data_IF_483019930211
#
_entry.id   IF_483019930211
#
_cell.length_a   1.000
_cell.length_b   1.000
_cell.length_c   1.000
_cell.angle_alpha   90.00
_cell.angle_beta   90.00
_cell.angle_gamma   90.00
#
_symmetry.space_group_name_H-M   'P 1'
#
loop_
_entity.id
_entity.type
_entity.pdbx_description
1 polymer ?
#
# COMPACT_ATOMS: atom_id res chain seq x y z
N UNK A 1 5.97 -4.37 18.87
CA UNK A 1 7.07 -3.32 18.59
C UNK A 1 6.08 -2.07 19.27
N UNK A 2 6.89 -1.18 19.74
CA UNK A 2 6.00 0.72 20.15
C UNK A 2 6.07 1.05 18.70
N UNK A 3 4.98 1.37 17.76
CA UNK A 3 5.20 2.27 16.84
C UNK A 3 5.71 3.35 17.01
N UNK A 4 6.51 3.92 15.89
CA UNK A 4 7.12 5.33 15.88
C UNK A 4 7.75 5.86 14.47
N UNK A 5 7.47 7.48 14.26
CA UNK A 5 8.15 8.02 13.32
C UNK A 5 9.33 8.64 13.66
N UNK A 6 10.44 8.25 12.57
CA UNK A 6 11.21 8.97 12.47
C UNK A 6 11.69 9.94 10.81
N UNK A 7 12.12 11.30 11.63
CA UNK A 7 12.63 11.74 10.37
C UNK A 7 14.24 11.47 10.19
N UNK A 8 14.18 10.23 9.36
CA UNK A 8 15.88 10.05 9.21
C UNK A 8 16.08 9.59 7.34
N UNK A 9 17.24 10.28 6.85
CA UNK A 9 17.39 9.88 5.41
C UNK A 9 17.36 8.40 4.61
N UNK A 10 16.41 8.20 3.72
CA UNK A 10 16.83 6.91 2.91
C UNK A 10 17.72 6.79 1.51
N UNK A 11 17.79 5.52 1.25
CA UNK A 11 18.22 5.60 0.09
C UNK A 11 17.36 5.44 -0.89
N UNK A 12 16.79 5.82 -1.94
CA UNK A 12 15.96 5.68 -3.27
C UNK A 12 16.92 5.49 -3.95
N UNK A 13 16.76 3.88 -5.50
CA UNK A 13 17.20 3.77 -6.67
C UNK A 13 16.36 4.51 -7.79
N UNK A 14 17.21 4.87 -8.52
CA UNK A 14 16.97 6.20 -9.63
C UNK A 14 17.47 5.31 -10.77
N UNK A 15 18.42 4.49 -10.78
CA UNK A 15 18.27 3.43 -11.93
C UNK A 15 19.61 1.61 -11.16
N UNK A 16 19.47 0.96 -11.80
CA UNK A 16 20.17 -0.38 -11.74
C UNK A 16 21.84 -0.23 -10.45
N UNK A 17 22.56 0.71 -11.02
CA UNK A 17 23.80 1.66 -10.38
C UNK A 17 24.02 2.16 -9.41
N UNK A 18 22.29 3.16 -9.36
CA UNK A 18 22.50 4.87 -9.14
C UNK A 18 21.39 4.67 -8.32
N UNK A 19 21.47 5.08 -6.39
CA UNK A 19 20.68 5.14 -5.85
C UNK A 19 20.94 6.54 -4.92
N UNK A 20 20.02 7.60 -5.00
CA UNK A 20 19.99 8.96 -4.11
C UNK A 20 19.62 9.11 -2.62
N UNK A 21 20.40 9.37 -2.02
CA UNK A 21 20.19 9.74 -0.34
C UNK A 21 18.99 11.09 -0.53
N UNK A 22 17.93 10.59 0.24
CA UNK A 22 16.95 11.71 0.59
C UNK A 22 16.59 11.70 1.75
N UNK A 23 17.01 13.52 2.45
CA UNK A 23 16.86 13.57 3.64
C UNK A 23 15.16 13.96 3.50
N UNK A 24 14.26 13.67 5.02
CA UNK A 24 13.49 14.41 5.65
C UNK A 24 12.95 15.90 4.78
N UNK A 25 11.60 16.05 4.32
CA UNK A 25 11.19 17.77 3.23
C UNK A 25 11.62 17.81 2.29
N UNK A 26 12.80 16.42 1.73
CA UNK A 26 12.90 16.70 0.23
C UNK A 26 12.20 16.06 -1.15
N UNK A 27 12.37 16.54 -2.11
CA UNK A 27 11.22 15.76 -3.48
C UNK A 27 11.60 14.62 -3.46
N UNK A 28 10.36 13.80 -3.51
CA UNK A 28 10.68 12.27 -3.80
C UNK A 28 10.79 11.72 -5.14
N UNK A 29 12.37 11.29 -5.24
CA UNK A 29 12.62 11.28 -6.89
C UNK A 29 12.20 9.75 -7.72
N UNK A 30 10.73 9.71 -6.95
CA UNK A 30 10.50 7.99 -7.31
C UNK A 30 8.97 7.96 -7.46
N UNK A 31 8.21 7.11 -7.79
CA UNK A 31 6.85 6.96 -7.78
C UNK A 31 6.31 7.01 -6.56
N UNK A 32 5.09 7.92 -6.52
CA UNK A 32 4.27 8.29 -5.24
C UNK A 32 3.37 7.14 -5.28
N UNK A 33 3.94 6.52 -4.37
CA UNK A 33 3.21 4.68 -4.17
C UNK A 33 3.13 4.56 -2.20
N UNK A 34 2.83 3.42 -2.08
CA UNK A 34 2.62 3.37 -0.60
C UNK A 34 1.06 3.01 -0.31
N UNK A 35 0.76 2.66 0.69
CA UNK A 35 -0.67 2.22 1.18
C UNK A 35 -0.90 3.78 2.01
N UNK A 36 -2.25 4.67 1.86
CA UNK A 36 -2.48 5.71 1.69
C UNK A 36 -3.90 5.78 3.03
N UNK A 37 -3.17 6.81 3.74
CA UNK A 37 -3.65 7.52 5.14
C UNK A 37 -4.30 8.76 5.14
N UNK A 38 -4.64 9.35 5.87
CA UNK A 38 -4.38 10.37 5.82
C UNK A 38 -4.76 11.11 7.49
N UNK A 39 -4.16 12.34 7.76
CA UNK A 39 -4.38 12.75 9.41
C UNK A 39 -5.55 13.71 8.78
N UNK A 40 -6.53 14.23 9.70
CA UNK A 40 -7.74 14.43 9.67
C UNK A 40 -7.54 15.52 11.26
N UNK A 41 -8.74 16.24 11.37
CA UNK A 41 -9.16 16.62 12.21
C UNK A 41 -10.53 15.93 12.50
N UNK A 42 -10.92 15.78 13.89
CA UNK A 42 -12.13 15.53 13.86
C UNK A 42 -13.07 15.51 14.84
N UNK A 43 -14.88 16.53 14.87
CA UNK A 43 -15.46 16.48 16.03
C UNK A 43 -15.66 15.19 17.14
N UNK A 44 -15.94 14.14 16.45
CA UNK A 44 -16.11 13.21 17.63
C UNK A 44 -14.78 12.21 18.53
N UNK A 45 -13.36 13.21 17.59
CA UNK A 45 -12.63 13.38 18.39
C UNK A 45 -12.07 14.31 19.53
N UNK A 46 -12.83 15.51 19.59
CA UNK A 46 -13.05 16.66 19.83
C UNK A 46 -11.59 17.88 19.35
N UNK A 47 -11.57 17.74 18.16
CA UNK A 47 -11.04 18.45 17.21
C UNK A 47 -9.35 17.98 17.43
N UNK A 48 -9.45 16.69 17.59
CA UNK A 48 -7.86 16.48 17.63
C UNK A 48 -7.52 15.78 17.08
N UNK A 49 -6.17 15.91 16.34
CA UNK A 49 -5.37 15.34 15.20
C UNK A 49 -5.52 13.52 15.15
N UNK A 50 -6.55 13.12 14.32
CA UNK A 50 -6.53 11.48 14.13
C UNK A 50 -5.65 10.88 12.63
N UNK A 51 -5.63 9.87 12.62
CA UNK A 51 -5.00 8.83 11.76
C UNK A 51 -6.17 8.14 10.83
N UNK A 52 -6.62 8.29 10.01
CA UNK A 52 -7.83 8.27 9.45
C UNK A 52 -7.07 6.97 7.88
N UNK A 53 -7.60 5.95 8.18
CA UNK A 53 -8.50 5.32 6.86
C UNK A 53 -9.32 5.41 6.42
N UNK A 54 -9.99 5.27 4.77
CA UNK A 54 -10.87 5.98 4.52
C UNK A 54 -10.86 5.34 2.90
N UNK A 55 -12.52 4.23 2.96
CA UNK A 55 -12.93 3.90 1.81
C UNK A 55 -14.56 4.02 1.39
N UNK A 56 -15.23 5.31 0.38
CA UNK A 56 -16.39 5.78 0.46
C UNK A 56 -17.23 6.12 1.81
N UNK A 57 -18.02 5.26 2.08
CA UNK A 57 -18.49 5.39 3.03
C UNK A 57 -18.19 4.43 4.69
N UNK A 58 -16.84 4.02 4.47
CA UNK A 58 -16.56 3.61 5.87
C UNK A 58 -14.69 4.43 6.03
N UNK A 59 -14.61 4.85 7.15
CA UNK A 59 -14.00 5.63 8.00
C UNK A 59 -13.54 4.81 9.62
N UNK A 60 -12.15 4.20 9.11
CA UNK A 60 -11.61 3.83 10.46
C UNK A 60 -10.43 4.52 11.19
N UNK A 61 -10.52 4.93 12.44
CA UNK A 61 -9.51 6.42 13.01
C UNK A 61 -8.47 5.24 14.06
N UNK A 62 -7.49 6.05 13.92
CA UNK A 62 -6.48 5.58 15.06
C UNK A 62 -5.54 6.81 15.37
N UNK A 63 -4.91 6.31 16.80
CA UNK A 63 -3.98 7.48 16.93
C UNK A 63 -2.67 7.60 16.45
N UNK A 64 -2.60 9.10 15.44
CA UNK A 64 -1.42 9.25 14.83
C UNK A 64 -0.13 9.47 15.28
N UNK A 65 1.09 8.78 14.51
CA UNK A 65 2.05 8.69 14.92
C UNK A 65 2.81 10.04 15.69
N UNK A 66 3.54 9.79 16.75
CA UNK A 66 4.39 11.37 17.22
C UNK A 66 4.84 12.02 15.92
N UNK A 67 4.50 12.85 16.39
CA UNK A 67 5.69 13.82 15.11
C UNK A 67 5.13 13.96 13.61
N UNK A 68 4.19 13.15 13.58
CA UNK A 68 4.42 13.26 11.76
C UNK A 68 3.38 14.16 11.30
N UNK A 69 2.63 14.25 12.23
CA UNK A 69 1.76 15.65 12.12
C UNK A 69 2.16 16.76 12.10
N UNK A 70 3.63 17.50 13.17
CA UNK A 70 4.49 18.36 12.83
C UNK A 70 5.12 18.20 11.49
N UNK A 71 5.48 16.92 11.32
CA UNK A 71 6.57 16.88 10.01
C UNK A 71 5.77 17.00 8.58
N UNK A 72 4.11 16.85 8.48
CA UNK A 72 3.37 17.50 7.45
C UNK A 72 3.38 18.54 7.55
N UNK A 73 3.16 19.09 8.57
CA UNK A 73 3.14 21.02 8.74
C UNK A 73 4.17 21.51 8.57
N UNK A 74 5.30 20.76 8.54
CA UNK A 74 6.46 21.43 8.36
C UNK A 74 7.15 21.24 6.86
N UNK A 75 6.70 20.05 5.95
CA UNK A 75 6.58 20.18 4.71
C UNK A 75 6.03 20.60 3.91
N UNK A 76 4.74 21.52 4.17
CA UNK A 76 3.88 22.32 3.86
C UNK A 76 2.23 21.94 3.27
N UNK A 77 1.89 21.20 4.09
CA UNK A 77 0.49 20.74 4.19
C UNK A 77 -0.25 21.63 5.28
N UNK A 78 -1.26 22.50 4.84
CA UNK A 78 -2.37 23.22 5.47
C UNK A 78 -2.47 22.73 6.61
N UNK A 79 -2.00 23.23 7.35
CA UNK A 79 -2.42 23.25 9.40
C UNK A 79 -1.92 21.36 9.46
N UNK A 80 -0.93 20.94 8.80
CA UNK A 80 -0.20 19.69 9.19
C UNK A 80 -1.18 18.13 8.61
N UNK A 81 -2.44 18.72 8.20
CA UNK A 81 -3.56 17.65 7.64
C UNK A 81 -3.46 17.11 5.92
N UNK A 82 -4.33 16.06 6.01
CA UNK A 82 -4.27 15.66 4.52
C UNK A 82 -3.66 14.40 4.37
N UNK A 83 -3.52 13.81 3.11
CA UNK A 83 -3.13 12.57 2.93
C UNK A 83 -1.48 12.23 2.80
N UNK A 84 -1.52 11.24 3.34
CA UNK A 84 -0.20 10.25 2.75
C UNK A 84 0.60 9.09 2.92
N UNK A 85 1.45 8.46 2.02
CA UNK A 85 1.57 7.25 1.70
C UNK A 85 2.73 6.41 2.83
N UNK A 86 3.22 5.89 2.80
CA UNK A 86 3.56 4.49 3.47
C UNK A 86 4.01 3.07 2.64
N UNK A 87 5.18 3.21 2.14
CA UNK A 87 6.09 2.21 1.42
C UNK A 87 6.14 1.05 2.33
N UNK A 88 6.48 0.14 1.42
CA UNK A 88 6.98 -1.42 2.33
C UNK A 88 8.26 -1.48 2.72
N UNK A 89 9.19 -0.33 2.62
CA UNK A 89 10.14 0.17 3.50
C UNK A 89 9.98 0.76 4.57
N UNK A 90 8.68 1.44 4.89
CA UNK A 90 8.02 2.08 5.86
C UNK A 90 8.27 3.71 5.66
N UNK A 91 8.40 4.09 4.04
CA UNK A 91 8.55 5.26 4.06
C UNK A 91 7.89 6.55 4.20
N UNK A 92 7.40 7.38 4.60
CA UNK A 92 6.21 7.93 4.47
C UNK A 92 6.70 9.62 3.73
N UNK A 93 5.70 9.41 2.62
CA UNK A 93 5.67 10.36 1.37
C UNK A 93 4.16 10.98 1.66
N UNK A 94 4.39 12.39 0.75
CA UNK A 94 3.03 12.94 1.05
C UNK A 94 2.98 13.75 -0.20
N UNK A 95 2.09 14.79 -0.72
CA UNK A 95 2.30 15.92 -1.76
C UNK A 95 1.86 17.16 -1.69
N UNK A 96 2.86 18.05 -2.01
CA UNK A 96 2.98 18.87 -1.09
C UNK A 96 2.34 20.03 -2.43
N UNK A 97 1.71 21.13 -2.22
CA UNK A 97 1.15 22.12 -3.53
C UNK A 97 2.75 23.13 -4.03
N UNK A 98 3.23 23.17 -4.87
CA UNK A 98 4.53 23.84 -5.24
C UNK A 98 5.05 25.06 -4.93
N UNK A 99 3.80 26.20 -4.32
CA UNK A 99 3.47 27.30 -3.94
C UNK A 99 4.17 27.04 -2.23
N UNK A 100 3.58 26.16 -2.11
CA UNK A 100 3.82 25.92 -0.61
C UNK A 100 5.39 25.01 0.02
N UNK A 101 5.73 24.56 -1.16
CA UNK A 101 7.21 23.74 -0.82
C UNK A 101 8.25 24.42 -0.82
N UNK A 102 8.69 23.89 0.03
CA UNK A 102 10.30 24.21 0.43
C UNK A 102 11.42 24.71 -0.45
N UNK A 103 11.53 23.20 -0.82
CA UNK A 103 12.86 22.58 -0.99
C UNK A 103 12.10 22.47 -2.66
N UNK A 104 11.38 23.70 -3.89
CA UNK A 104 11.28 23.51 -4.85
C UNK A 104 12.11 23.61 -5.99
N UNK A 105 12.97 24.05 -5.88
CA UNK A 105 14.02 23.86 -6.44
C UNK A 105 14.97 22.73 -6.72
N UNK A 106 14.94 21.87 -5.66
CA UNK A 106 15.22 20.27 -6.13
C UNK A 106 14.12 19.55 -6.76
N UNK A 107 13.22 20.18 -6.67
CA UNK A 107 11.92 19.22 -7.25
C UNK A 107 12.13 18.69 -9.26
N UNK A 108 11.43 17.45 -9.92
CA UNK A 108 11.61 17.50 -10.89
C UNK A 108 10.50 18.40 -11.83
N UNK A 109 9.69 19.00 -11.02
CA UNK A 109 8.91 19.83 -11.30
C UNK A 109 8.45 21.14 -10.43
N UNK A 110 8.47 22.26 -11.30
CA UNK A 110 8.02 23.50 -10.17
C UNK A 110 6.74 23.85 -9.89
N UNK A 111 5.88 23.09 -10.42
CA UNK A 111 4.01 23.57 -10.56
C UNK A 111 3.80 22.53 -10.20
N UNK A 112 2.29 22.40 -9.73
CA UNK A 112 1.48 20.96 -9.26
C UNK A 112 1.75 20.99 -7.56
N UNK A 113 1.08 19.58 -7.52
CA UNK A 113 1.74 18.84 -6.39
C UNK A 113 3.22 18.33 -6.74
N UNK A 114 4.18 18.38 -5.39
CA UNK A 114 5.17 17.84 -5.56
C UNK A 114 5.14 16.64 -4.32
N UNK A 115 5.80 15.38 -5.02
CA UNK A 115 5.84 14.59 -3.16
C UNK A 115 7.08 14.79 -2.63
N UNK A 116 7.15 14.44 -1.74
CA UNK A 116 8.10 14.79 -1.04
C UNK A 116 8.22 13.40 0.55
N UNK A 117 9.15 13.29 0.86
CA UNK A 117 9.59 11.97 2.08
C UNK A 117 9.68 13.42 3.56
N UNK A 118 9.24 12.12 4.16
CA UNK A 118 8.97 12.69 5.82
C UNK A 118 9.73 12.29 6.71
N UNK A 119 9.84 11.02 6.31
CA UNK A 119 10.91 10.27 7.12
C UNK A 119 10.28 8.58 7.32
N UNK A 120 10.76 7.69 8.20
CA UNK A 120 10.34 6.37 8.14
C UNK A 120 9.67 5.32 9.81
N UNK A 121 8.59 5.26 9.27
CA UNK A 121 7.95 4.73 10.05
C UNK A 121 7.87 3.08 10.55
N UNK A 122 8.57 2.67 11.64
CA UNK A 122 8.91 1.52 12.36
C UNK A 122 7.64 1.04 13.21
N UNK A 123 7.35 -0.26 13.25
CA UNK A 123 5.89 -1.20 13.89
C UNK A 123 4.88 -0.34 13.26
N UNK A 124 3.69 -0.89 13.66
CA UNK A 124 2.28 -1.25 13.22
C UNK A 124 1.39 -0.05 13.32
N UNK A 125 0.78 0.76 12.14
CA UNK A 125 -0.70 1.43 12.72
C UNK A 125 -1.74 0.25 13.28
N UNK A 126 -2.06 1.29 14.63
CA UNK A 126 -3.23 0.27 15.31
C UNK A 126 -4.12 0.28 15.32
N UNK A 127 -5.01 0.24 14.47
CA UNK A 127 -6.64 1.05 13.96
C UNK A 127 -7.38 -0.43 14.96
N UNK A 128 -7.53 -0.81 15.83
CA UNK A 128 -7.63 -1.31 16.83
C UNK A 128 -9.05 -2.26 16.33
N UNK A 129 -9.61 -2.67 15.62
CA UNK A 129 -10.31 -3.26 15.00
C UNK A 129 -9.91 -3.91 13.67
N UNK A 130 -9.28 -3.85 13.20
CA UNK A 130 -8.29 -3.97 11.89
C UNK A 130 -6.80 -4.57 12.16
N UNK A 131 -6.31 -5.59 11.87
CA UNK A 131 -5.47 -5.97 11.68
C UNK A 131 -4.41 -5.55 10.65
N UNK A 132 -3.40 -4.65 10.74
CA UNK A 132 -2.43 -3.95 9.31
C UNK A 132 -1.32 -4.99 9.08
N UNK A 133 -0.81 -6.02 10.25
CA UNK A 133 0.36 -6.55 10.26
C UNK A 133 0.20 -8.00 11.12
N UNK A 134 -0.79 -9.00 10.43
CA UNK A 134 -1.27 -9.88 10.78
C UNK A 134 -0.06 -10.64 10.55
N UNK A 135 0.03 -12.18 11.58
CA UNK A 135 0.73 -12.94 11.35
C UNK A 135 0.85 -13.90 9.44
N UNK A 136 2.00 -13.81 8.87
CA UNK A 136 1.85 -14.20 7.50
C UNK A 136 1.19 -16.19 7.79
N UNK A 137 0.87 -16.38 7.18
CA UNK A 137 0.78 -17.75 6.51
C UNK A 137 1.78 -18.65 6.82
N UNK A 138 1.81 -19.66 7.80
CA UNK A 138 2.70 -20.49 8.01
C UNK A 138 2.77 -21.51 6.85
N UNK A 139 1.85 -22.53 6.39
CA UNK A 139 1.68 -23.24 5.56
C UNK A 139 0.26 -23.06 4.43
N UNK A 140 0.89 -22.89 3.43
CA UNK A 140 -0.14 -22.25 2.18
C UNK A 140 -0.64 -20.66 2.14
N UNK A 141 -1.42 -20.99 2.11
CA UNK A 141 -2.74 -19.43 2.21
C UNK A 141 -3.70 -18.75 3.44
N UNK A 142 -3.48 -17.54 3.50
CA UNK A 142 -4.82 -17.35 3.95
C UNK A 142 -6.00 -16.26 3.40
N UNK A 143 -6.96 -15.74 4.13
CA UNK A 143 -7.44 -14.84 3.27
C UNK A 143 -7.13 -13.74 4.59
N UNK A 144 -6.60 -12.51 3.30
CA UNK A 144 -6.20 -11.35 3.88
C UNK A 144 -7.21 -10.18 4.68
N UNK A 145 -6.57 -10.04 5.65
CA UNK A 145 -7.82 -9.40 7.11
C UNK A 145 -7.50 -8.06 7.13
N UNK A 146 -6.62 -7.43 6.95
CA UNK A 146 -6.30 -5.85 6.63
C UNK A 146 -6.74 -5.26 6.09
N UNK A 147 -6.78 -3.90 5.55
CA UNK A 147 -7.70 -2.83 4.57
C UNK A 147 -7.55 -3.95 3.19
N UNK A 148 -8.77 -3.85 2.35
CA UNK A 148 -9.02 -4.03 1.30
C UNK A 148 -8.79 -3.13 -0.31
N UNK A 149 -8.74 -2.23 0.38
CA UNK A 149 -8.61 -0.72 -0.40
C UNK A 149 -7.69 -0.33 -0.24
N UNK A 150 -6.93 0.90 -1.17
CA UNK A 150 -6.22 2.11 -0.62
C UNK A 150 -4.69 1.15 0.18
N UNK A 151 -4.10 0.11 0.52
CA UNK A 151 -3.49 -0.68 1.19
C UNK A 151 -3.32 -1.76 0.85
N UNK A 152 -1.77 -1.68 0.57
CA UNK A 152 -0.74 -2.23 -0.16
C UNK A 152 -0.38 -1.14 -1.50
N UNK A 153 1.26 -1.54 -1.52
CA UNK A 153 1.46 -1.03 -2.80
C UNK A 153 1.24 -1.83 -3.95
N UNK A 154 0.41 -1.26 -5.08
CA UNK A 154 -0.13 -2.41 -6.50
C UNK A 154 0.60 -1.91 -7.16
N UNK A 155 0.95 -3.56 -7.66
CA UNK A 155 2.10 -4.19 -8.66
C UNK A 155 1.51 -4.95 -9.23
N UNK A 156 1.62 -4.92 -10.85
CA UNK A 156 1.21 -6.10 -11.53
C UNK A 156 2.25 -7.19 -12.01
N UNK A 157 1.76 -8.35 -11.92
CA UNK A 157 2.93 -9.37 -13.02
C UNK A 157 2.44 -9.31 -14.43
N UNK A 158 3.70 -9.21 -15.44
CA UNK A 158 3.51 -8.92 -16.64
C UNK A 158 3.54 -10.71 -17.11
N UNK A 159 3.69 -10.47 -18.25
CA UNK A 159 3.66 -11.85 -19.32
C UNK A 159 5.78 -12.08 -19.15
N UNK A 160 6.04 -11.32 -19.20
CA UNK A 160 7.20 -11.56 -19.23
C UNK A 160 8.11 -12.01 -17.75
N UNK A 161 7.64 -12.34 -16.79
CA UNK A 161 7.82 -12.35 -15.42
C UNK A 161 8.68 -11.18 -14.78
N UNK A 162 7.95 -10.28 -14.88
CA UNK A 162 8.55 -8.92 -13.81
C UNK A 162 7.44 -8.36 -13.28
N UNK A 163 7.59 -7.63 -12.38
CA UNK A 163 6.67 -6.74 -11.54
C UNK A 163 6.70 -5.23 -12.12
N UNK A 164 5.76 -5.04 -12.43
CA UNK A 164 6.02 -3.64 -12.82
C UNK A 164 4.52 -2.64 -12.19
N UNK A 165 5.05 -1.45 -11.91
CA UNK A 165 4.10 -0.51 -11.13
C UNK A 165 3.42 0.08 -12.31
N UNK A 166 2.10 0.26 -12.02
CA UNK A 166 1.56 0.95 -13.11
C UNK A 166 0.42 2.36 -13.13
N UNK A 167 1.01 3.59 -13.45
CA UNK A 167 -0.37 4.51 -13.01
C UNK A 167 -0.90 5.10 -14.51
N UNK A 168 -2.03 5.09 -14.68
CA UNK A 168 -2.63 5.42 -16.37
C UNK A 168 -1.79 4.57 -17.17
N UNK A 169 -1.03 5.34 -17.74
CA UNK A 169 -0.25 5.23 -19.54
C UNK A 169 1.36 4.38 -19.19
N UNK A 170 1.47 4.81 -17.66
CA UNK A 170 2.94 4.97 -17.64
C UNK A 170 3.19 3.62 -16.61
N UNK A 171 4.40 2.89 -16.90
CA UNK A 171 4.53 1.61 -16.32
C UNK A 171 6.06 1.28 -15.87
N UNK A 172 6.36 0.91 -14.76
CA UNK A 172 7.91 1.07 -14.40
C UNK A 172 7.98 -0.30 -13.78
N UNK A 173 9.40 -1.10 -14.31
CA UNK A 173 9.33 -2.29 -13.83
C UNK A 173 10.21 -2.20 -12.67
N UNK A 174 10.37 -2.92 -11.71
CA UNK A 174 10.71 -3.09 -10.62
C UNK A 174 12.21 -3.45 -10.98
N UNK A 175 13.11 -2.93 -10.08
CA UNK A 175 14.90 -2.64 -10.30
C UNK A 175 15.41 -4.10 -9.88
N UNK A 176 14.60 -4.51 -9.12
CA UNK A 176 14.55 -6.08 -8.62
C UNK A 176 14.22 -7.22 -8.90
N UNK A 177 15.11 -8.17 -9.43
CA UNK A 177 14.35 -9.56 -9.96
C UNK A 177 13.41 -10.26 -8.55
N UNK A 178 12.27 -10.90 -9.06
CA UNK A 178 11.31 -11.60 -7.71
C UNK A 178 10.39 -12.54 -8.50
N UNK A 179 11.61 -13.43 -8.69
CA UNK A 179 11.41 -14.58 -9.60
C UNK A 179 10.53 -15.62 -8.40
N UNK A 180 11.03 -15.52 -7.15
CA UNK A 180 10.04 -16.26 -6.17
C UNK A 180 8.90 -16.21 -5.99
N UNK A 181 8.81 -14.70 -6.01
CA UNK A 181 7.18 -14.28 -5.51
C UNK A 181 6.73 -13.99 -6.36
N UNK A 182 6.72 -14.03 -8.01
CA UNK A 182 6.29 -14.06 -8.82
C UNK A 182 5.42 -15.75 -9.30
N UNK A 183 6.12 -16.79 -9.56
CA UNK A 183 6.13 -18.01 -8.83
C UNK A 183 5.16 -18.71 -8.05
N UNK A 184 5.37 -17.97 -7.01
CA UNK A 184 4.23 -18.31 -5.70
C UNK A 184 3.03 -17.23 -6.33
N UNK A 185 3.12 -16.43 -7.18
CA UNK A 185 1.78 -15.70 -7.27
C UNK A 185 0.81 -16.44 -8.35
N UNK A 186 1.67 -16.93 -9.65
CA UNK A 186 1.52 -17.98 -10.73
C UNK A 186 0.76 -19.17 -9.88
N UNK A 187 0.76 -19.27 -9.01
CA UNK A 187 -0.02 -20.86 -8.32
C UNK A 187 -1.08 -20.84 -8.16
N UNK A 188 -1.37 -19.37 -7.58
CA UNK A 188 -2.54 -18.79 -7.76
C UNK A 188 -3.66 -18.49 -8.43
N UNK A 189 -2.66 -17.56 -9.39
CA UNK A 189 -3.65 -16.66 -10.25
C UNK A 189 -2.43 -16.96 -11.49
N UNK A 190 -2.75 -17.61 -12.75
CA UNK A 190 -1.84 -17.97 -13.78
C UNK A 190 -2.40 -17.02 -14.61
N UNK A 191 -2.98 -15.66 -14.75
CA UNK A 191 -3.53 -15.03 -15.77
C UNK A 191 -3.04 -14.00 -14.76
N UNK A 192 -2.44 -12.88 -15.33
CA UNK A 192 -1.52 -11.77 -15.48
C UNK A 192 -2.37 -10.32 -14.50
N UNK A 193 -1.67 -10.09 -13.49
CA UNK A 193 -2.80 -9.55 -13.06
C UNK A 193 -2.33 -8.24 -11.19
N UNK A 194 -2.84 -8.14 -10.48
CA UNK A 194 -2.57 -7.00 -9.38
C UNK A 194 -2.18 -7.87 -8.28
N UNK A 195 -0.77 -7.56 -7.69
CA UNK A 195 -0.52 -8.13 -6.47
C UNK A 195 -0.51 -6.79 -5.34
N UNK A 196 -0.58 -6.45 -3.95
CA UNK A 196 -0.57 -6.02 -3.42
C UNK A 196 0.59 -6.04 -2.13
N UNK A 197 1.25 -5.39 -1.90
CA UNK A 197 2.82 -5.23 -0.82
C UNK A 197 2.31 -4.11 0.00
N UNK A 198 1.91 -4.35 1.35
CA UNK A 198 2.09 -3.60 2.33
C UNK A 198 3.37 -2.89 3.25
N UNK A 199 2.69 -1.83 3.49
CA UNK A 199 4.27 -1.33 4.64
C UNK A 199 4.66 -2.17 5.44
N UNK A 200 3.69 -3.07 5.87
CA UNK A 200 5.09 -4.10 6.36
C UNK A 200 5.21 -5.16 5.95
N UNK A 201 5.30 -5.18 4.27
CA UNK A 201 6.05 -6.35 3.71
C UNK A 201 4.83 -7.78 3.83
N UNK A 202 3.57 -7.44 3.94
CA UNK A 202 2.69 -8.73 3.54
C UNK A 202 2.20 -8.41 1.87
N UNK A 203 2.24 -9.41 1.49
CA UNK A 203 1.53 -9.83 -0.39
C UNK A 203 0.31 -10.69 -0.35
N UNK A 204 -0.92 -9.71 -0.32
CA UNK A 204 -1.74 -10.69 -1.28
C UNK A 204 -2.16 -9.55 -2.41
N UNK A 205 -3.33 -11.38 -3.37
CA UNK A 205 -3.91 -10.75 -4.08
C UNK A 205 -5.13 -10.93 -4.41
N UNK A 206 -5.85 -10.42 -5.86
CA UNK A 206 -7.18 -10.67 -5.50
C UNK A 206 -7.10 -11.75 -6.80
N UNK A 207 -7.58 -12.99 -6.79
CA UNK A 207 -7.78 -14.20 -7.34
C UNK A 207 -9.71 -14.07 -7.62
N UNK A 208 -9.71 -14.78 -9.54
CA UNK A 208 -10.77 -14.69 -9.28
C UNK A 208 -11.25 -16.05 -9.51
N UNK A 209 -12.37 -16.59 -8.90
CA UNK A 209 -12.75 -17.77 -7.85
C UNK A 209 -12.42 -18.60 -9.91
N UNK A 210 -12.85 -18.09 -10.65
CA UNK A 210 -12.45 -18.67 -11.89
C UNK A 210 -10.55 -19.00 -12.28
N UNK A 211 -10.15 -18.52 -11.73
CA UNK A 211 -8.74 -18.24 -12.02
C UNK A 211 -8.04 -19.72 -10.89
N UNK A 212 -8.56 -19.85 -9.98
CA UNK A 212 -8.47 -21.13 -9.10
C UNK A 212 -7.77 -21.86 -9.65
N UNK A 213 -6.75 -22.77 -9.81
CA UNK A 213 -6.59 -23.73 -10.55
C UNK A 213 -6.93 -25.29 -9.82
N UNK A 214 -7.45 -26.36 -10.11
CA UNK A 214 -7.77 -27.54 -10.29
C UNK A 214 -6.95 -27.78 -8.90
N UNK A 215 -5.58 -27.94 -8.99
CA UNK A 215 -4.76 -27.90 -7.87
C UNK A 215 -5.17 -27.19 -6.54
N UNK A 216 -5.27 -26.21 -6.71
CA UNK A 216 -5.62 -25.21 -5.43
C UNK A 216 -6.65 -24.80 -4.71
N UNK A 217 -7.72 -25.64 -5.36
CA UNK A 217 -9.17 -25.16 -4.97
C UNK A 217 -9.56 -25.56 -3.58
N UNK A 218 -9.07 -27.08 -3.21
CA UNK A 218 -9.39 -27.77 -2.19
C UNK A 218 -8.46 -26.64 -1.05
N UNK A 219 -7.49 -26.11 -1.15
CA UNK A 219 -6.57 -25.41 -0.38
C UNK A 219 -7.44 -23.85 -0.04
N UNK A 220 -7.81 -23.27 -1.56
CA UNK A 220 -8.61 -22.41 -1.34
C UNK A 220 -9.87 -22.04 -0.43
N UNK A 221 -10.42 -23.48 -0.60
CA UNK A 221 -11.79 -23.21 -0.14
C UNK A 221 -11.80 -23.61 1.49
N UNK A 222 -10.47 -24.59 1.91
CA UNK A 222 -10.19 -24.67 3.16
C UNK A 222 -9.74 -23.03 4.00
N UNK A 223 -8.86 -22.41 3.07
CA UNK A 223 -8.87 -21.05 3.93
C UNK A 223 -9.98 -20.29 4.02
N UNK A 224 -10.70 -20.06 3.07
CA UNK A 224 -12.31 -19.54 3.27
C UNK A 224 -12.94 -19.90 4.15
N UNK A 225 -12.92 -20.83 4.71
CA UNK A 225 -14.03 -22.06 5.75
C UNK A 225 -13.30 -21.82 6.99
N UNK A 226 -11.79 -21.79 7.04
CA UNK A 226 -11.30 -21.84 8.18
C UNK A 226 -11.44 -20.11 8.77
N UNK A 227 -11.12 -19.33 7.57
CA UNK A 227 -11.23 -17.98 8.14
C UNK A 227 -12.84 -17.44 8.29
N UNK A 228 -13.60 -17.56 7.71
CA UNK A 228 -15.10 -17.45 7.84
C UNK A 228 -15.46 -18.00 9.44
N UNK A 229 -14.93 -19.80 9.74
CA UNK A 229 -15.40 -20.13 11.33
C UNK A 229 -14.35 -19.52 12.23
N UNK A 230 -13.49 -18.76 12.17
CA UNK A 230 -12.78 -18.15 13.30
C UNK A 230 -13.22 -16.83 13.35
N UNK A 231 -13.57 -15.90 12.20
CA UNK A 231 -13.93 -14.49 12.61
C UNK A 231 -15.14 -14.51 12.99
N UNK A 232 -16.62 -15.26 12.42
CA UNK A 232 -17.72 -15.90 13.45
C UNK A 232 -17.37 -16.51 14.85
N UNK A 233 -16.86 -16.98 15.40
CA UNK A 233 -15.69 -17.35 16.67
C UNK A 233 -15.82 -16.32 17.34
N UNK A 234 -14.84 -15.15 17.11
CA UNK A 234 -13.94 -14.12 17.77
C UNK A 234 -15.07 -12.58 17.76
N UNK A 235 -16.28 -12.69 16.79
CA UNK A 235 -16.69 -11.50 16.40
C UNK A 235 -15.96 -10.35 16.14
N UNK A 236 -15.37 -10.95 15.04
CA UNK A 236 -14.37 -10.14 14.27
C UNK A 236 -15.81 -9.46 12.94
N UNK A 237 -16.50 -8.54 13.41
CA UNK A 237 -17.25 -8.12 12.50
C UNK A 237 -16.53 -7.44 11.63
N UNK A 238 -15.89 -6.62 12.03
CA UNK A 238 -15.15 -5.12 10.97
C UNK A 238 -14.28 -5.88 9.90
N UNK A 239 -13.64 -6.90 10.11
CA UNK A 239 -12.97 -8.04 9.29
C UNK A 239 -13.98 -8.71 8.21
N UNK A 240 -15.02 -9.47 8.47
CA UNK A 240 -16.05 -9.98 8.18
C UNK A 240 -16.25 -8.96 6.61
N UNK A 241 -16.89 -7.79 7.21
CA UNK A 241 -17.42 -6.27 6.93
C UNK A 241 -16.59 -5.93 5.65
N UNK A 242 -15.33 -5.45 5.54
CA UNK A 242 -14.25 -5.81 5.20
C UNK A 242 -14.17 -6.64 4.10
N UNK A 243 -13.95 -7.60 4.43
CA UNK A 243 -13.68 -8.89 2.73
C UNK A 243 -14.76 -9.08 2.10
N UNK A 244 -16.01 -9.11 2.93
CA UNK A 244 -17.30 -8.69 2.02
C UNK A 244 -17.19 -7.99 0.73
N UNK A 245 -16.89 -6.62 1.31
CA UNK A 245 -16.73 -5.38 0.57
C UNK A 245 -15.98 -5.75 -0.36
N UNK A 246 -14.82 -6.20 -0.64
CA UNK A 246 -14.06 -6.64 -1.78
C UNK A 246 -14.58 -7.52 -2.70
N UNK A 247 -15.18 -8.34 -1.89
CA UNK A 247 -16.06 -9.43 -2.90
C UNK A 247 -16.85 -8.70 -3.90
N UNK A 248 -17.94 -7.89 -3.30
CA UNK A 248 -18.31 -7.48 -3.71
C UNK A 248 -18.13 -6.56 -4.55
N UNK A 249 -17.04 -5.60 -4.36
CA UNK A 249 -16.32 -4.60 -5.31
C UNK A 249 -15.30 -5.35 -6.52
N UNK A 250 -15.12 -6.87 -6.25
CA UNK A 250 -14.71 -7.01 -7.32
C UNK A 250 -15.63 -8.16 -8.15
N UNK A 251 -16.80 -8.02 -8.05
CA UNK A 251 -17.75 -9.03 -8.46
C UNK A 251 -18.33 -8.36 -9.90
N UNK A 252 -18.90 -9.00 -10.93
CA UNK A 252 -19.75 -8.74 -11.83
C UNK A 252 -21.27 -8.57 -11.62
N UNK A 253 -21.92 -8.91 -10.32
CA UNK A 253 -23.00 -8.65 -10.05
C UNK A 253 -23.00 -8.25 -7.69
N UNK A 254 -23.97 -8.27 -8.40
CA UNK A 254 -23.75 -7.20 -6.48
C UNK A 254 -23.73 -8.73 -5.56
N UNK A 255 -23.48 -9.75 -5.56
CA UNK A 255 -23.05 -11.36 -5.14
C UNK A 255 -21.54 -11.29 -4.68
N UNK A 256 -21.55 -11.16 -3.75
CA UNK A 256 -19.98 -11.41 -3.24
C UNK A 256 -19.53 -12.98 -3.46
N UNK A 257 -20.27 -13.97 -3.79
CA UNK A 257 -20.00 -14.90 -4.19
C UNK A 257 -19.07 -14.98 -5.41
N UNK A 258 -19.14 -14.07 -6.35
CA UNK A 258 -18.79 -13.92 -7.41
C UNK A 258 -17.44 -13.12 -7.75
N UNK A 259 -16.85 -12.70 -6.35
CA UNK A 259 -16.09 -11.76 -6.22
C UNK A 259 -14.50 -12.04 -6.05
N UNK A 260 -13.41 -11.38 -6.54
CA UNK A 260 -12.22 -11.65 -6.36
C UNK A 260 -11.61 -11.78 -4.75
N UNK A 261 -11.32 -12.95 -4.31
CA UNK A 261 -11.13 -13.71 -3.44
C UNK A 261 -9.99 -13.30 -3.07
N UNK A 262 -9.52 -12.06 -1.49
CA UNK A 262 -8.55 -11.55 -1.41
C UNK A 262 -7.79 -12.29 -0.13
N UNK A 263 -6.64 -13.02 -1.06
CA UNK A 263 -5.73 -14.46 -0.88
C UNK A 263 -4.24 -13.58 -0.53
N UNK A 264 -3.88 -13.78 1.17
CA UNK A 264 -2.36 -13.70 1.68
C UNK A 264 -1.47 -14.53 1.37
N UNK A 265 -0.67 -14.52 0.32
CA UNK A 265 0.08 -15.54 0.01
C UNK A 265 1.68 -15.45 1.13
N UNK A 266 2.14 -14.60 1.40
CA UNK A 266 3.18 -14.50 2.20
C UNK A 266 3.56 -13.51 2.86
N UNK A 267 4.86 -12.79 3.33
CA UNK A 267 5.46 -12.20 3.34
C UNK A 267 6.79 -11.76 3.10
N UNK A 268 7.19 -10.65 2.30
CA UNK A 268 8.37 -10.12 1.51
C UNK A 268 9.39 -11.03 1.54
N UNK A 269 9.60 -11.18 3.58
CA UNK A 269 10.77 -12.16 3.98
C UNK A 269 10.89 -13.37 3.62
N UNK A 270 9.42 -13.99 2.82
CA UNK A 270 9.27 -15.54 2.33
C UNK A 270 9.82 -15.55 1.16
N UNK A 271 10.28 -14.70 0.33
CA UNK A 271 10.47 -14.58 -0.93
C UNK A 271 11.97 -13.59 -0.95
N UNK A 272 12.73 -14.33 -2.44
CA UNK A 272 13.78 -12.94 -3.10
C UNK A 272 14.29 -12.57 -2.27
N UNK A 273 14.77 -13.09 -0.94
CA UNK A 273 15.78 -12.59 0.67
C UNK A 273 14.79 -11.28 1.01
N UNK A 274 13.52 -11.15 1.00
CA UNK A 274 12.77 -10.02 1.50
C UNK A 274 12.79 -8.90 0.24
N UNK A 275 13.71 -8.85 -0.45
CA UNK A 275 13.64 -7.90 -1.46
C UNK A 275 12.18 -6.67 -1.94
N UNK A 276 12.42 -5.24 -1.46
CA UNK A 276 11.00 -4.73 -1.66
C UNK A 276 11.27 -4.09 -3.48
N UNK A 277 10.13 -4.80 -4.16
CA UNK A 277 9.46 -4.45 -5.24
C UNK A 277 10.06 -2.55 -5.54
N UNK A 278 10.41 -1.89 -6.22
CA UNK A 278 11.14 -0.20 -6.32
C UNK A 278 11.08 -0.03 -8.26
N UNK A 279 10.08 1.05 -8.37
CA UNK A 279 9.88 1.31 -9.45
C UNK A 279 11.34 2.21 -9.88
N UNK A 280 11.79 1.75 -10.92
CA UNK A 280 12.78 3.33 -11.10
C UNK A 280 11.99 4.27 -12.64
N UNK A 281 11.42 5.43 -11.86
CA UNK A 281 11.33 6.49 -12.62
C UNK A 281 12.16 6.65 -13.50
N UNK A 282 12.28 6.40 -14.48
CA UNK A 282 13.23 6.82 -16.01
C UNK A 282 12.56 7.78 -17.18
N UNK A 283 11.25 7.95 -17.13
CA UNK A 283 10.27 9.24 -17.92
C UNK A 283 10.07 10.53 -16.97
N UNK A 284 10.55 11.58 -16.83
CA UNK A 284 10.23 12.96 -16.38
C UNK A 284 8.81 13.35 -16.73
N UNK A 285 8.36 13.03 -17.52
CA UNK A 285 6.58 13.76 -17.94
C UNK A 285 6.11 13.20 -16.59
N UNK A 286 6.10 11.59 -16.41
CA UNK A 286 5.68 11.03 -15.52
C UNK A 286 5.37 12.30 -14.11
N UNK A 287 6.63 12.91 -13.42
CA UNK A 287 6.39 13.82 -12.73
C UNK A 287 5.42 15.09 -12.98
N UNK A 288 5.33 15.49 -14.58
CA UNK A 288 4.49 16.51 -14.69
C UNK A 288 2.99 15.90 -14.70
N UNK A 289 2.61 14.81 -15.04
CA UNK A 289 1.50 14.43 -14.72
C UNK A 289 0.97 14.10 -13.31
N UNK A 290 1.98 13.99 -12.84
CA UNK A 290 1.46 13.22 -11.45
C UNK A 290 1.06 14.39 -10.85
N UNK A 291 2.22 15.76 -10.85
CA UNK A 291 1.69 16.57 -10.12
C UNK A 291 0.50 17.54 -10.52
N UNK A 292 -0.34 17.10 -11.25
CA UNK A 292 -1.51 17.81 -11.58
C UNK A 292 -2.82 17.14 -10.86
N UNK A 293 -2.58 16.16 -9.67
CA UNK A 293 -3.41 15.16 -8.98
C UNK A 293 -2.85 15.32 -7.38
N UNK A 294 -3.12 15.46 -6.66
CA UNK A 294 -3.29 15.55 -4.75
C UNK A 294 -3.43 13.94 -5.07
N UNK A 295 -4.03 13.51 -5.39
CA UNK A 295 -3.81 11.61 -4.85
C UNK A 295 -3.77 10.89 -6.63
N UNK A 296 -2.73 9.75 -5.77
CA UNK A 296 -2.60 8.93 -7.34
C UNK A 296 -3.22 7.70 -6.52
N UNK A 297 -4.13 6.90 -7.65
CA UNK A 297 -5.08 6.21 -7.44
C UNK A 297 -6.41 6.42 -8.12
N UNK A 298 -7.59 6.06 -8.73
CA UNK A 298 -8.88 5.59 -8.72
C UNK A 298 -8.71 3.91 -8.73
#
# INVERSE_FOLDING_TARGET
MTLTFEQTPTKVPISEDQAVSVAPGQPWPSAYRGSQYSLVSDDDFGDDVVLKWEQRDLSIHADPPSDLWTAMNTAGKEDGYGSFRVTAQGEVLTKVKADNYANIDQAPVSTGWIPAYLGKLNGALDFGSVDTDPDPPENGIAIWQGFPFKHGERWAVSHDDQLIWKWRDYRFTSIFDHSELIAAYDEYRPNPGRLYVTEHGHIWINVPHNDVTQAKRSEVQQAISSWKQRAETNDNTSTLRLVNRRLVATSQSDDPADGHLPIHIGHLRDFDDGLVPRPVVDDDEYFLKVGQYEEVWE
#
